data_IF_384680300031
#
_entry.id   IF_384680300031
#
_cell.length_a   1.000
_cell.length_b   1.000
_cell.length_c   1.000
_cell.angle_alpha   90.00
_cell.angle_beta   90.00
_cell.angle_gamma   90.00
#
_symmetry.space_group_name_H-M   'P 1'
#
loop_
_entity.id
_entity.type
_entity.pdbx_description
1 polymer ?
#
# COMPACT_ATOMS: atom_id res chain seq x y z
N UNK A 1 22.34 -59.71 -10.40
CA UNK A 1 22.63 -58.59 -10.10
C UNK A 1 21.80 -57.45 -10.24
N UNK A 2 21.19 -56.97 -8.95
CA UNK A 2 19.94 -55.87 -9.09
C UNK A 2 20.74 -54.54 -9.34
N UNK A 3 20.33 -53.62 -9.55
CA UNK A 3 20.76 -52.23 -9.76
C UNK A 3 19.59 -51.34 -9.52
N UNK A 4 19.02 -50.81 -8.40
CA UNK A 4 18.06 -49.90 -8.21
C UNK A 4 18.75 -48.62 -8.80
N UNK A 5 17.82 -47.56 -9.53
CA UNK A 5 18.20 -46.44 -9.57
C UNK A 5 17.96 -45.45 -8.33
N UNK A 6 18.82 -44.49 -8.17
CA UNK A 6 18.49 -43.72 -6.89
C UNK A 6 17.90 -42.28 -6.64
N UNK A 7 17.74 -42.34 -5.67
CA UNK A 7 16.40 -41.38 -4.96
C UNK A 7 17.12 -40.18 -5.10
N UNK A 8 16.69 -39.14 -6.01
CA UNK A 8 16.63 -38.02 -6.27
C UNK A 8 15.77 -37.00 -5.37
N UNK A 9 16.46 -36.64 -4.17
CA UNK A 9 15.76 -36.34 -2.98
C UNK A 9 16.43 -34.72 -3.23
N UNK A 10 16.40 -34.17 -3.97
CA UNK A 10 17.04 -33.01 -3.86
C UNK A 10 16.63 -31.78 -4.70
N UNK A 11 15.36 -32.59 -4.80
CA UNK A 11 14.19 -31.13 -5.43
C UNK A 11 13.64 -29.98 -4.80
N UNK A 12 13.54 -31.06 -3.35
CA UNK A 12 12.74 -30.09 -2.28
C UNK A 12 13.46 -29.02 -1.56
N UNK A 13 13.59 -27.22 -2.62
CA UNK A 13 14.27 -26.48 -1.56
C UNK A 13 14.30 -24.72 -2.31
N UNK A 14 13.31 -24.87 -3.61
CA UNK A 14 13.35 -23.48 -3.93
C UNK A 14 12.21 -23.27 -4.31
N UNK A 15 11.07 -23.35 -3.39
CA UNK A 15 9.82 -22.82 -4.07
C UNK A 15 9.55 -22.00 -2.52
N UNK A 16 10.26 -20.87 -2.34
CA UNK A 16 10.17 -19.97 -1.32
C UNK A 16 9.82 -18.71 -1.67
N UNK A 17 8.74 -18.65 -1.66
CA UNK A 17 7.71 -17.13 -1.44
C UNK A 17 6.56 -16.66 -3.08
N UNK A 18 6.23 -17.18 -3.45
CA UNK A 18 4.76 -16.77 -4.66
C UNK A 18 4.52 -15.78 -3.30
N UNK A 19 4.45 -14.39 -3.42
CA UNK A 19 3.90 -13.50 -2.34
C UNK A 19 2.32 -13.71 -3.51
N UNK A 20 1.67 -14.18 -2.49
CA UNK A 20 -0.09 -13.85 -2.82
C UNK A 20 -0.57 -12.97 -3.94
N UNK A 21 -0.63 -13.04 -4.55
CA UNK A 21 -1.05 -11.82 -5.76
C UNK A 21 -2.71 -12.60 -5.49
N UNK A 22 -3.42 -12.50 -4.87
CA UNK A 22 -5.19 -12.44 -4.75
C UNK A 22 -5.46 -11.56 -6.52
N UNK A 23 -6.25 -12.20 -7.43
CA UNK A 23 -7.03 -11.32 -7.87
C UNK A 23 -8.01 -11.65 -7.28
N UNK A 24 -8.50 -10.23 -6.62
CA UNK A 24 -10.41 -10.14 -6.15
C UNK A 24 -11.09 -10.14 -7.53
N UNK A 25 -11.77 -11.11 -7.67
CA UNK A 25 -13.05 -10.99 -8.85
C UNK A 25 -12.68 -11.12 -10.05
N UNK A 26 -12.30 -12.39 -10.61
CA UNK A 26 -13.04 -12.96 -11.60
C UNK A 26 -14.36 -13.28 -11.76
N UNK A 27 -14.90 -12.43 -12.54
CA UNK A 27 -16.29 -12.79 -13.03
C UNK A 27 -17.28 -10.89 -13.29
N UNK A 28 -17.40 -10.57 -14.17
CA UNK A 28 -17.68 -9.28 -14.99
C UNK A 28 -16.73 -8.44 -15.07
N UNK A 29 -16.43 -7.96 -15.65
CA UNK A 29 -15.68 -6.75 -16.52
C UNK A 29 -16.92 -6.02 -16.05
N UNK A 30 -16.86 -4.82 -14.83
CA UNK A 30 -17.61 -3.22 -14.08
C UNK A 30 -16.38 -2.80 -15.27
N UNK A 31 -17.13 -2.34 -16.13
CA UNK A 31 -16.33 -1.17 -16.24
C UNK A 31 -16.49 -0.14 -15.12
N UNK A 32 -15.17 0.06 -14.35
CA UNK A 32 -15.15 0.93 -13.84
C UNK A 32 -14.62 2.04 -13.74
N UNK A 33 -15.47 3.31 -13.28
CA UNK A 33 -15.69 4.84 -13.69
C UNK A 33 -14.71 5.16 -12.51
N UNK A 34 -14.65 6.76 -12.36
CA UNK A 34 -13.86 7.11 -11.78
C UNK A 34 -14.41 7.48 -10.28
N UNK A 35 -16.04 7.74 -10.52
CA UNK A 35 -16.69 7.72 -9.24
C UNK A 35 -16.95 6.28 -8.62
N UNK A 36 -16.51 5.00 -9.10
CA UNK A 36 -16.49 3.51 -8.58
C UNK A 36 -15.17 3.51 -8.07
N UNK A 37 -14.51 3.56 -8.84
CA UNK A 37 -13.05 4.15 -7.93
C UNK A 37 -12.83 4.73 -7.15
N UNK A 38 -13.42 5.97 -6.56
CA UNK A 38 -13.88 7.02 -5.64
C UNK A 38 -14.22 6.22 -4.42
N UNK A 39 -15.48 5.16 -4.79
CA UNK A 39 -15.98 4.63 -3.66
C UNK A 39 -15.19 3.51 -2.80
N UNK A 40 -14.75 3.24 -4.03
CA UNK A 40 -13.85 1.46 -4.12
C UNK A 40 -12.67 1.75 -2.75
N UNK A 41 -12.21 3.40 -2.86
CA UNK A 41 -11.29 3.52 -2.18
C UNK A 41 -11.94 4.16 -0.65
N UNK A 42 -12.47 4.56 -0.43
CA UNK A 42 -13.28 5.46 0.55
C UNK A 42 -13.54 3.74 1.64
N UNK A 43 -14.36 2.43 1.13
CA UNK A 43 -14.70 1.46 1.68
C UNK A 43 -13.23 0.37 2.11
N UNK A 44 -11.85 0.63 0.74
CA UNK A 44 -10.70 0.19 1.30
C UNK A 44 -10.24 0.83 2.44
N UNK A 45 -10.02 2.02 2.41
CA UNK A 45 -9.51 2.83 3.93
C UNK A 45 -10.66 2.09 4.91
N UNK A 46 -11.69 1.95 4.74
CA UNK A 46 -12.09 1.80 6.04
C UNK A 46 -11.95 -0.10 6.99
N UNK A 47 -11.47 -0.59 5.63
CA UNK A 47 -11.23 -2.08 6.00
C UNK A 47 -10.02 -1.74 6.42
N UNK A 48 -8.42 -1.34 6.11
CA UNK A 48 -7.45 -1.20 5.82
C UNK A 48 -7.14 -0.66 7.86
N UNK A 49 -6.33 -2.21 8.24
CA UNK A 49 -5.37 -2.10 9.40
C UNK A 49 -4.24 -0.64 9.88
N UNK A 50 -4.52 -0.23 10.96
CA UNK A 50 -3.68 0.77 11.32
C UNK A 50 -1.86 0.18 10.82
N UNK A 51 -0.96 1.08 10.28
CA UNK A 51 0.10 1.01 9.65
C UNK A 51 -0.14 0.23 8.45
N UNK A 52 -0.92 -0.30 7.95
CA UNK A 52 -1.18 -1.02 6.33
C UNK A 52 -1.10 0.14 5.58
N UNK A 53 -0.56 -0.07 4.42
CA UNK A 53 -0.30 0.38 3.23
C UNK A 53 -1.21 0.24 2.39
N UNK A 54 -1.49 1.49 1.16
CA UNK A 54 -1.98 0.84 -0.05
C UNK A 54 -1.65 1.79 -0.95
N UNK A 55 -0.87 1.00 -2.20
CA UNK A 55 0.02 1.65 -3.18
C UNK A 55 -0.77 1.92 -4.55
N UNK A 56 -0.54 2.54 -5.28
CA UNK A 56 -1.69 2.66 -6.32
C UNK A 56 -0.76 3.21 -7.48
N UNK A 57 -1.03 2.92 -8.54
CA UNK A 57 0.13 3.57 -9.84
C UNK A 57 -0.43 2.65 -10.93
N UNK A 58 0.34 3.04 -12.30
CA UNK A 58 -0.25 1.98 -13.47
C UNK A 58 -0.16 0.47 -13.27
N UNK A 59 -1.20 -0.47 -14.03
CA UNK A 59 -1.15 -1.84 -13.74
C UNK A 59 -0.03 -2.15 -14.42
N UNK A 60 0.71 -1.82 -15.21
CA UNK A 60 1.45 -2.34 -15.97
C UNK A 60 2.82 -1.83 -15.85
N UNK A 61 3.08 -1.08 -14.78
CA UNK A 61 4.40 -0.43 -14.15
C UNK A 61 5.19 -1.50 -13.25
N UNK A 62 6.20 -2.34 -14.19
CA UNK A 62 6.77 -3.56 -12.94
C UNK A 62 7.83 -2.54 -12.16
N UNK A 63 8.56 -3.56 -11.05
CA UNK A 63 9.24 -2.53 -9.92
C UNK A 63 10.64 -2.13 -10.84
N UNK A 64 10.87 -2.69 -12.42
CA UNK A 64 11.86 -2.41 -12.73
C UNK A 64 11.75 -1.50 -14.14
N UNK A 65 10.65 -0.38 -13.80
CA UNK A 65 10.30 0.13 -15.24
C UNK A 65 10.78 1.39 -15.08
N UNK A 66 11.97 1.60 -16.27
CA UNK A 66 12.54 2.66 -16.75
C UNK A 66 12.19 3.78 -17.01
N UNK A 67 11.65 5.34 -15.94
CA UNK A 67 10.46 6.09 -16.18
C UNK A 67 10.02 6.53 -14.82
N UNK A 68 9.77 7.44 -14.90
CA UNK A 68 8.54 8.30 -13.86
C UNK A 68 7.41 7.92 -13.74
N UNK A 69 7.12 7.28 -12.27
CA UNK A 69 5.86 6.12 -12.14
C UNK A 69 5.43 7.18 -11.91
N UNK A 70 3.97 7.70 -12.27
CA UNK A 70 2.87 8.75 -11.72
C UNK A 70 1.65 7.80 -10.62
N UNK A 71 1.96 7.69 -8.82
CA UNK A 71 1.90 6.99 -8.06
C UNK A 71 0.77 7.77 -7.03
N UNK A 72 0.57 7.07 -6.24
CA UNK A 72 0.23 7.61 -4.93
C UNK A 72 -0.38 6.32 -3.79
N UNK A 73 0.35 7.14 -2.71
CA UNK A 73 0.56 5.59 -1.43
C UNK A 73 -0.76 6.38 -0.37
N UNK A 74 -1.67 5.24 -0.09
CA UNK A 74 -2.26 5.58 1.10
C UNK A 74 -1.74 5.02 2.37
N UNK A 75 -1.73 5.47 3.50
CA UNK A 75 -1.49 4.37 4.39
C UNK A 75 -2.05 5.02 6.00
N UNK A 76 -2.68 3.98 6.90
CA UNK A 76 -3.24 4.28 7.41
C UNK A 76 -2.38 4.94 9.28
N UNK A 77 -2.29 5.72 9.91
CA UNK A 77 -1.77 6.48 10.98
C UNK A 77 -2.83 6.23 12.10
N UNK A 78 -2.66 6.70 12.82
CA UNK A 78 -3.09 6.84 14.28
C UNK A 78 -4.56 7.52 14.17
N UNK A 79 -5.24 6.90 14.86
CA UNK A 79 -6.63 7.81 15.44
C UNK A 79 -7.17 7.71 13.97
N UNK A 80 -7.75 6.23 13.20
CA UNK A 80 -7.89 6.71 11.75
C UNK A 80 -7.39 7.63 10.72
N UNK A 81 -6.30 8.16 11.14
CA UNK A 81 -5.97 9.48 10.27
C UNK A 81 -5.31 8.59 9.06
N UNK A 82 -5.14 9.38 8.01
CA UNK A 82 -4.56 8.48 6.47
C UNK A 82 -3.65 9.75 5.82
N UNK A 83 -2.57 9.44 5.50
CA UNK A 83 -1.45 9.99 5.09
C UNK A 83 -1.57 9.42 3.62
N UNK A 84 -1.60 10.65 2.76
CA UNK A 84 -2.04 10.40 0.99
C UNK A 84 -0.69 10.97 0.76
N UNK A 85 0.37 9.98 -0.45
CA UNK A 85 1.22 11.06 -0.86
C UNK A 85 1.40 10.55 -2.28
N UNK A 86 1.69 11.70 -3.16
CA UNK A 86 1.63 11.60 -4.39
C UNK A 86 2.97 11.75 -4.75
N UNK A 87 3.36 10.97 -6.01
CA UNK A 87 4.72 10.78 -6.31
C UNK A 87 4.71 11.21 -8.04
N UNK A 88 5.90 10.56 -8.91
CA UNK A 88 6.36 10.30 -10.33
C UNK A 88 7.69 9.77 -10.11
N UNK A 89 7.74 8.96 -9.02
CA UNK A 89 8.78 8.13 -8.28
C UNK A 89 8.12 6.97 -7.58
N UNK A 90 8.48 5.68 -8.14
CA UNK A 90 7.69 4.26 -6.79
C UNK A 90 8.06 5.14 -5.75
N UNK A 91 7.49 4.71 -4.57
CA UNK A 91 7.88 5.03 -3.36
C UNK A 91 7.65 3.86 -2.40
N UNK A 92 8.67 3.79 -1.53
CA UNK A 92 8.81 2.64 -0.43
C UNK A 92 7.77 3.35 1.02
N UNK A 93 7.25 2.87 1.51
CA UNK A 93 6.28 2.71 2.89
C UNK A 93 7.14 3.27 3.85
N UNK A 94 6.83 4.40 3.89
CA UNK A 94 7.84 5.53 4.84
C UNK A 94 8.05 4.96 6.39
N UNK A 95 9.34 4.65 6.78
CA UNK A 95 10.06 4.87 8.25
C UNK A 95 9.35 5.75 9.29
N UNK A 96 8.24 5.95 10.21
CA UNK A 96 7.60 6.62 10.69
C UNK A 96 7.96 6.90 12.44
N UNK A 97 8.58 7.59 12.90
CA UNK A 97 9.19 7.87 14.14
C UNK A 97 7.45 8.10 15.28
N UNK A 98 6.65 8.38 14.53
CA UNK A 98 5.05 8.63 15.02
C UNK A 98 4.15 8.49 14.11
N UNK A 99 3.13 7.99 14.49
CA UNK A 99 1.64 8.10 13.45
C UNK A 99 0.74 8.78 14.45
N UNK A 100 1.01 9.45 15.27
CA UNK A 100 -0.13 10.80 15.83
C UNK A 100 0.26 11.72 15.04
N UNK A 101 -1.03 12.32 14.56
CA UNK A 101 -0.96 14.04 13.63
C UNK A 101 -1.71 14.43 14.36
N UNK A 102 -0.94 16.23 15.10
CA UNK A 102 -1.92 17.48 15.38
C UNK A 102 -2.90 17.82 14.20
N UNK A 103 -4.01 18.18 14.73
CA UNK A 103 -5.06 18.80 14.38
C UNK A 103 -4.70 19.91 13.24
N UNK A 104 -3.78 20.49 13.83
CA UNK A 104 -2.89 21.77 12.59
C UNK A 104 -2.32 21.11 11.37
N UNK A 105 -2.29 19.99 11.67
CA UNK A 105 -1.21 19.24 10.07
C UNK A 105 -2.13 18.58 9.80
N UNK A 106 -3.54 18.61 10.10
CA UNK A 106 -4.75 17.91 9.43
C UNK A 106 -5.92 18.69 8.14
N UNK A 107 -5.82 17.96 6.78
CA UNK A 107 -5.99 18.56 5.67
C UNK A 107 -5.26 19.96 5.16
N UNK A 108 -4.18 20.20 5.51
CA UNK A 108 -3.12 20.76 5.11
C UNK A 108 -2.35 20.26 3.98
N UNK A 109 -2.30 20.76 2.61
CA UNK A 109 -0.95 19.90 1.83
C UNK A 109 0.78 20.45 1.91
N UNK A 110 1.08 19.50 1.97
CA UNK A 110 2.83 19.73 2.42
C UNK A 110 3.96 19.17 0.84
N UNK A 111 4.57 20.24 0.81
CA UNK A 111 5.61 20.07 -0.11
C UNK A 111 7.41 20.15 0.60
N UNK A 112 7.12 20.26 1.54
CA UNK A 112 8.64 20.01 2.09
C UNK A 112 9.25 18.26 1.44
N UNK A 113 10.47 18.58 1.97
CA UNK A 113 11.52 17.28 1.81
C UNK A 113 11.51 15.97 2.59
N UNK A 114 10.31 16.05 3.35
CA UNK A 114 10.08 15.13 4.54
C UNK A 114 10.22 13.83 3.50
N UNK A 115 9.75 13.26 2.67
CA UNK A 115 10.25 12.21 1.79
C UNK A 115 10.72 12.27 0.54
N UNK A 116 11.96 11.84 0.43
CA UNK A 116 12.52 12.21 -0.62
C UNK A 116 12.36 11.37 -2.07
N UNK A 117 11.57 10.63 -1.61
CA UNK A 117 10.50 9.64 -2.35
C UNK A 117 9.40 10.42 -3.26
N UNK A 118 8.38 11.58 -2.50
CA UNK A 118 6.98 11.88 -2.84
C UNK A 118 7.60 13.08 -3.67
N UNK A 119 7.36 13.00 -4.56
CA UNK A 119 7.84 14.08 -5.62
C UNK A 119 6.57 15.56 -5.67
N UNK A 120 5.50 14.83 -5.05
CA UNK A 120 4.28 15.75 -5.35
C UNK A 120 3.45 16.18 -4.29
N UNK A 121 4.19 15.98 -3.31
CA UNK A 121 3.81 16.31 -1.56
C UNK A 121 2.86 15.02 -1.17
N UNK A 122 2.31 15.87 0.15
CA UNK A 122 1.34 14.79 0.82
C UNK A 122 -0.04 15.78 1.81
N UNK A 123 -0.80 14.93 2.15
CA UNK A 123 -1.52 15.45 2.98
C UNK A 123 -1.87 14.14 4.15
N UNK A 124 -2.80 14.45 5.51
CA UNK A 124 -2.91 14.51 6.07
C UNK A 124 -4.52 14.22 6.54
N UNK A 125 -5.53 13.43 6.59
CA UNK A 125 -7.05 13.02 6.66
C UNK A 125 -7.05 12.42 7.67
N UNK A 126 -8.77 12.77 8.38
CA UNK A 126 -9.41 11.73 9.11
C UNK A 126 -10.29 11.48 7.97
N UNK A 127 -10.63 12.30 6.83
CA UNK A 127 -11.72 12.24 5.46
C UNK A 127 -11.27 11.17 4.24
N UNK A 128 -11.70 10.05 4.62
CA UNK A 128 -11.84 9.16 3.89
C UNK A 128 -12.02 9.58 2.25
N UNK A 129 -13.53 10.50 2.11
CA UNK A 129 -13.31 10.81 1.16
C UNK A 129 -12.28 11.74 0.29
N UNK A 130 -12.11 12.57 1.53
CA UNK A 130 -10.82 13.73 1.01
C UNK A 130 -9.96 12.76 0.38
N UNK A 131 -9.11 12.11 1.17
CA UNK A 131 -8.71 11.56 0.52
C UNK A 131 -8.56 10.48 -0.89
N UNK A 132 -9.71 10.07 -1.32
CA UNK A 132 -10.06 9.23 -2.54
C UNK A 132 -10.34 10.43 -3.38
N UNK A 133 -10.28 11.45 -3.01
CA UNK A 133 -10.65 12.48 -4.34
C UNK A 133 -9.67 12.76 -4.40
N UNK A 134 -8.63 13.02 -3.80
CA UNK A 134 -7.38 13.34 -4.04
C UNK A 134 -6.54 12.77 -5.01
N UNK A 135 -6.49 11.20 -4.96
CA UNK A 135 -5.94 10.25 -5.67
C UNK A 135 -6.69 9.64 -7.21
N UNK A 136 -8.17 10.30 -7.03
CA UNK A 136 -8.90 9.76 -8.27
C UNK A 136 -8.85 11.32 -8.86
N UNK A 137 -8.73 12.42 -8.72
CA UNK A 137 -8.33 13.76 -9.62
C UNK A 137 -6.77 13.54 -10.05
N UNK A 138 -6.01 13.15 -8.86
CA UNK A 138 -4.39 12.95 -9.33
C UNK A 138 -4.37 11.93 -10.84
N UNK A 139 -4.87 10.69 -10.72
CA UNK A 139 -4.60 10.05 -11.78
C UNK A 139 -5.73 10.22 -13.21
N UNK A 140 -6.69 10.98 -12.81
CA UNK A 140 -7.63 11.18 -13.95
C UNK A 140 -7.22 12.73 -14.72
N UNK A 141 -6.75 13.75 -13.58
CA UNK A 141 -6.65 15.35 -14.35
C UNK A 141 -5.41 15.41 -14.32
N UNK A 142 -4.52 14.55 -13.83
CA UNK A 142 -3.09 14.85 -14.11
C UNK A 142 -2.46 14.18 -14.67
N UNK A 143 -2.20 12.95 -14.73
CA UNK A 143 -1.45 11.81 -15.30
C UNK A 143 -2.31 11.40 -16.42
N UNK A 144 -3.48 11.88 -17.02
CA UNK A 144 -4.35 11.77 -17.89
C UNK A 144 -5.17 10.45 -18.23
N UNK A 145 -5.12 9.41 -17.30
CA UNK A 145 -5.54 8.52 -17.42
C UNK A 145 -6.87 8.17 -17.99
N UNK A 146 -7.23 7.21 -19.17
CA UNK A 146 -8.63 7.74 -19.69
C UNK A 146 -9.51 6.91 -18.80
N UNK A 147 -9.39 5.44 -18.08
CA UNK A 147 -10.05 4.94 -17.12
C UNK A 147 -9.63 4.58 -16.27
N UNK A 148 -9.91 4.21 -14.86
CA UNK A 148 -9.30 3.30 -13.77
C UNK A 148 -8.71 2.09 -13.85
N UNK A 149 -9.02 1.18 -15.10
CA UNK A 149 -8.76 -0.28 -15.49
C UNK A 149 -7.41 0.06 -16.07
N UNK A 150 -7.07 1.20 -16.03
CA UNK A 150 -5.38 1.19 -16.52
C UNK A 150 -4.31 1.28 -15.43
N UNK A 151 -5.18 1.50 -13.87
CA UNK A 151 -4.47 1.52 -12.56
C UNK A 151 -4.66 -0.04 -11.96
N UNK A 152 -3.25 -0.25 -11.31
CA UNK A 152 -2.64 -0.85 -10.51
C UNK A 152 -3.23 -0.62 -9.07
N UNK A 153 -3.57 -1.90 -8.01
CA UNK A 153 -2.96 -1.36 -6.56
C UNK A 153 -2.38 -2.56 -6.27
N UNK A 154 -1.84 -2.07 -5.00
CA UNK A 154 -0.23 -2.83 -4.46
C UNK A 154 -0.63 -2.74 -2.73
N UNK A 155 -1.33 -3.56 -1.69
CA UNK A 155 -2.06 -3.66 -0.55
C UNK A 155 -0.36 -4.25 0.39
N UNK A 156 0.15 -3.63 1.08
CA UNK A 156 0.76 -4.55 2.13
C UNK A 156 0.10 -4.37 3.83
N UNK A 157 -0.23 -5.55 4.06
CA UNK A 157 -0.77 -5.35 5.50
C UNK A 157 0.25 -4.90 6.52
N UNK A 158 -0.37 -4.57 7.59
CA UNK A 158 0.60 -4.09 8.87
C UNK A 158 0.81 -5.59 9.69
N UNK A 159 2.85 -5.42 10.16
CA UNK A 159 2.70 -6.51 11.03
C UNK A 159 2.88 -6.41 12.66
N UNK A 160 2.58 -7.33 13.13
CA UNK A 160 2.37 -7.00 13.91
C UNK A 160 3.44 -7.77 15.25
N UNK A 161 4.28 -7.38 15.33
CA UNK A 161 5.55 -8.01 16.68
C UNK A 161 4.56 -8.54 17.79
N UNK A 162 5.76 -9.65 18.27
CA UNK A 162 5.01 -10.35 19.42
C UNK A 162 5.03 -9.69 20.60
N UNK A 163 3.93 -9.65 21.34
CA UNK A 163 4.33 -8.78 22.61
C UNK A 163 5.28 -9.07 23.26
N UNK A 164 6.17 -8.98 23.69
CA UNK A 164 6.85 -9.43 25.21
C UNK A 164 6.20 -9.64 25.69
N UNK A 165 6.01 -11.16 26.42
CA UNK A 165 5.22 -11.64 27.42
C UNK A 165 5.69 -10.39 28.84
N UNK A 166 5.23 -10.02 29.32
CA UNK A 166 5.44 -9.48 30.89
C UNK A 166 5.89 -10.44 31.07
N UNK A 167 7.91 -10.46 31.60
CA UNK A 167 8.26 -11.30 32.64
C UNK A 167 7.66 -11.46 33.45
N UNK A 168 6.71 -12.12 34.16
CA UNK A 168 6.01 -12.50 35.91
C UNK A 168 7.57 -12.64 36.27
N UNK A 169 7.89 -11.43 37.03
CA UNK A 169 8.57 -11.71 38.13
C UNK A 169 7.80 -13.30 39.02
N UNK A 170 8.16 -13.98 38.72
CA UNK A 170 8.31 -15.37 40.06
C UNK A 170 9.37 -14.82 40.55
N UNK A 171 9.49 -14.50 42.29
CA UNK A 171 10.22 -14.12 42.85
C UNK A 171 10.90 -15.54 43.17
N UNK A 172 12.88 -15.66 43.34
CA UNK A 172 13.37 -16.48 43.79
C UNK A 172 12.95 -16.52 45.62
N UNK A 173 13.29 -17.40 45.63
CA UNK A 173 13.05 -17.41 47.43
C UNK A 173 14.74 -17.14 48.11
#
# INVERSE_FOLDING_TARGET
>A
MAESPPDDHSQRRVDRQRSDWHPAHAGRKREVDWPAMQRWLVESMGEMERAAVLDIGPAAAGADGEGDVDCAQIRVLASQTYLVRLSTMVMAPPALVSDVVGHEALDTWFYDDTFADCTHGFLMSRSRRRVAEIVVTWFRDRCGFSVPDELGCAYQPSTTLPRSASVQRQGYP
#
